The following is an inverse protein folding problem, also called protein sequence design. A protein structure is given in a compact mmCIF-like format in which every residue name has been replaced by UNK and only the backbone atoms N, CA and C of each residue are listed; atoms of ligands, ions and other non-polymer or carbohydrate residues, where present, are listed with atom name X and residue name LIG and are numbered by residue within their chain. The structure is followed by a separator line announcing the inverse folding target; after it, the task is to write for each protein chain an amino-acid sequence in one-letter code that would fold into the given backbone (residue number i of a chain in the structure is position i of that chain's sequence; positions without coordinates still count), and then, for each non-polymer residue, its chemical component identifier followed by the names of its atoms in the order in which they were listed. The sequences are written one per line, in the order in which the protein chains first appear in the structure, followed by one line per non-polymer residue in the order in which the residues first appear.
data_IF_905906487849
#
_entry.id   IF_905906487849
#
_cell.length_a   1.000
_cell.length_b   1.000
_cell.length_c   1.000
_cell.angle_alpha   90.00
_cell.angle_beta   90.00
_cell.angle_gamma   90.00
#
_symmetry.space_group_name_H-M   'P 1'
#
loop_
_entity.id
_entity.type
_entity.pdbx_description
1 polymer ?
#
# COMPACT_ATOMS: atom_id res chain seq x y z
N UNK A 1 3.92 -3.69 14.16
CA UNK A 1 3.20 -3.23 15.04
C UNK A 1 2.70 -2.11 13.90
N UNK A 2 1.30 -1.20 13.82
CA UNK A 2 0.94 -0.20 13.13
C UNK A 2 1.68 0.68 12.69
N UNK A 3 2.92 1.36 13.80
CA UNK A 3 3.68 2.08 13.30
C UNK A 3 4.74 1.84 12.03
N UNK A 4 5.33 1.06 12.21
CA UNK A 4 5.66 0.24 11.36
C UNK A 4 5.74 0.46 9.91
N UNK A 5 4.28 0.13 9.62
CA UNK A 5 3.54 0.59 8.82
C UNK A 5 3.36 1.40 8.19
N UNK A 6 3.21 2.91 8.96
CA UNK A 6 3.31 3.97 8.81
C UNK A 6 4.38 4.91 7.99
N UNK A 7 5.29 4.21 9.24
CA UNK A 7 7.35 4.71 9.05
C UNK A 7 7.55 4.14 7.54
N UNK A 8 7.01 2.88 7.05
CA UNK A 8 7.23 2.34 6.04
C UNK A 8 6.79 3.18 4.53
N UNK A 9 5.63 3.52 5.04
CA UNK A 9 4.82 4.42 3.87
C UNK A 9 5.51 5.83 4.02
N UNK A 10 5.94 6.55 4.78
CA UNK A 10 6.89 7.96 5.02
C UNK A 10 8.19 7.71 4.08
N UNK A 11 8.70 6.51 4.23
CA UNK A 11 10.05 5.93 3.31
C UNK A 11 9.80 5.56 2.28
N UNK A 12 8.49 5.45 1.68
CA UNK A 12 7.87 5.28 -0.16
C UNK A 12 7.92 6.69 -0.22
N UNK A 13 7.35 7.38 0.61
CA UNK A 13 7.06 8.81 -0.17
C UNK A 13 8.50 9.56 -0.35
N UNK A 14 9.25 9.45 0.64
CA UNK A 14 10.46 10.37 -0.18
C UNK A 14 11.44 9.28 -0.97
N UNK A 15 11.61 8.32 -1.26
CA UNK A 15 11.75 7.52 -2.37
C UNK A 15 11.08 8.20 -3.58
N UNK A 16 9.89 8.41 -3.64
CA UNK A 16 8.80 8.68 -4.98
C UNK A 16 8.25 7.33 -5.25
N UNK A 17 8.08 6.41 -4.49
CA UNK A 17 7.51 5.19 -4.47
C UNK A 17 5.92 4.48 -4.01
N UNK A 18 5.62 5.85 -3.06
CA UNK A 18 4.26 5.80 -2.69
C UNK A 18 2.88 6.03 -3.59
N UNK A 19 2.25 5.24 -3.26
CA UNK A 19 1.01 4.90 -4.12
C UNK A 19 1.17 3.88 -5.00
N UNK A 20 2.26 3.02 -5.21
CA UNK A 20 2.14 2.02 -5.94
C UNK A 20 2.24 0.52 -5.07
N UNK A 21 1.58 -0.61 -5.85
CA UNK A 21 1.11 -1.61 -5.32
C UNK A 21 2.52 -2.53 -5.65
N UNK A 22 2.82 -3.23 -4.22
CA UNK A 22 4.04 -3.90 -4.19
C UNK A 22 4.09 -5.11 -4.95
N UNK A 23 2.84 -5.72 -5.38
CA UNK A 23 2.34 -6.54 -5.99
C UNK A 23 2.64 -6.66 -7.40
N UNK A 24 1.25 -5.88 -8.05
CA UNK A 24 1.51 -5.52 -9.26
C UNK A 24 1.86 -4.38 -10.29
N UNK A 25 2.68 -3.33 -9.02
CA UNK A 25 3.30 -2.43 -9.70
C UNK A 25 2.57 -0.96 -9.96
N UNK A 26 1.45 -1.12 -10.43
CA UNK A 26 0.44 -0.24 -10.74
C UNK A 26 -0.10 0.66 -9.64
N UNK A 27 -0.54 1.83 -10.04
CA UNK A 27 -1.28 2.56 -9.05
C UNK A 27 -1.66 2.24 -8.27
N UNK A 28 -2.09 2.72 -6.57
CA UNK A 28 -3.16 2.08 -5.85
C UNK A 28 -3.99 3.58 -5.81
N UNK A 29 -5.42 3.11 -5.87
CA UNK A 29 -6.18 4.19 -6.13
C UNK A 29 -7.03 5.60 -4.74
N UNK A 30 -6.45 6.63 -5.13
CA UNK A 30 -6.47 7.83 -4.49
C UNK A 30 -7.25 7.63 -3.16
N UNK A 31 -8.56 6.92 -3.47
CA UNK A 31 -9.96 6.93 -2.55
C UNK A 31 -9.00 6.21 -1.56
N UNK A 32 -8.32 4.82 -2.17
CA UNK A 32 -7.90 3.46 -0.77
C UNK A 32 -6.85 4.70 -0.01
N UNK A 33 -6.35 5.41 -0.82
CA UNK A 33 -5.06 6.09 0.46
C UNK A 33 -6.01 7.01 1.45
N UNK A 34 -6.42 7.84 0.85
CA UNK A 34 -7.04 8.28 2.05
C UNK A 34 -7.85 8.13 2.96
N UNK A 35 -8.06 6.58 2.68
CA UNK A 35 -8.51 6.02 3.89
C UNK A 35 -7.28 4.86 4.93
N UNK A 36 -6.81 4.61 4.26
CA UNK A 36 -5.40 3.85 4.33
C UNK A 36 -4.07 4.31 4.17
N UNK A 37 -3.37 5.05 4.61
CA UNK A 37 -2.62 5.57 3.43
C UNK A 37 -1.20 4.86 4.05
N UNK A 38 -1.29 3.74 4.66
CA UNK A 38 -0.09 2.91 4.87
C UNK A 38 -0.56 1.72 3.87
N UNK A 39 -1.36 1.73 2.88
CA UNK A 39 -1.46 0.77 1.86
C UNK A 39 -0.50 0.36 0.86
N UNK A 40 -0.03 -1.11 1.54
CA UNK A 40 0.77 -1.59 0.30
C UNK A 40 0.28 -2.13 -1.19
N UNK A 41 -0.98 -2.46 -0.62
CA UNK A 41 -1.41 -3.35 -2.00
C UNK A 41 -2.73 -2.32 -2.54
N UNK A 42 -2.76 -2.72 -4.02
CA UNK A 42 -4.31 -2.22 -4.80
C UNK A 42 -5.44 -3.16 -3.98
N UNK A 43 -6.58 -2.84 -4.27
CA UNK A 43 -7.93 -3.99 -3.95
C UNK A 43 -7.36 -5.08 -4.51
N UNK A 44 -7.47 -5.11 -5.81
CA UNK A 44 -7.19 -6.62 -6.51
C UNK A 44 -6.48 -7.10 -5.84
N UNK A 45 -4.79 -6.77 -5.57
CA UNK A 45 -3.93 -7.98 -5.09
C UNK A 45 -4.08 -8.12 -3.70
N UNK A 46 -4.68 -7.01 -2.74
CA UNK A 46 -4.98 -7.13 -1.46
C UNK A 46 -5.62 -8.32 -1.39
N UNK A 47 -6.87 -8.75 -2.14
CA UNK A 47 -7.84 -9.72 -2.00
C UNK A 47 -7.05 -11.22 -2.29
N UNK A 48 -6.41 -10.85 -3.19
CA UNK A 48 -5.41 -12.15 -3.25
C UNK A 48 -4.33 -12.41 -2.39
N UNK A 49 -4.00 -11.90 -1.76
CA UNK A 49 -3.03 -12.26 -0.38
C UNK A 49 -4.01 -12.25 0.61
N UNK A 50 -5.18 -11.69 0.72
CA UNK A 50 -6.16 -12.09 1.80
C UNK A 50 -6.58 -13.58 1.87
N UNK A 51 -6.71 -14.43 0.52
CA UNK A 51 -7.25 -15.49 0.51
C UNK A 51 -6.54 -16.59 0.66
N UNK A 52 -5.02 -16.29 1.07
CA UNK A 52 -3.89 -17.70 1.86
C UNK A 52 -4.23 -17.12 3.10
N UNK A 53 -4.75 -16.95 4.13
CA UNK A 53 -4.65 -16.82 5.36
C UNK A 53 -5.98 -17.17 5.73
#
# INVERSE_FOLDING_TARGET
MVLADVEAALERMDQGRYGRCHLCGRPIARERLMIVPQARYCARCQLVRGAGR
#
